data_IF_803830540074
#
_entry.id   IF_803830540074
#
_cell.length_a   1.000
_cell.length_b   1.000
_cell.length_c   1.000
_cell.angle_alpha   90.00
_cell.angle_beta   90.00
_cell.angle_gamma   90.00
#
_symmetry.space_group_name_H-M   'P 1'
#
loop_
_entity.id
_entity.type
_entity.pdbx_description
1 polymer ?
#
# COMPACT_ATOMS: atom_id res chain seq x y z
N UNK A 1 25.24 30.96 -38.00
CA UNK A 1 25.94 31.07 -37.08
C UNK A 1 24.99 31.62 -35.90
N UNK A 2 24.80 31.04 -35.20
CA UNK A 2 24.26 31.53 -33.81
C UNK A 2 24.64 30.46 -32.93
N UNK A 3 25.03 31.59 -31.77
CA UNK A 3 25.71 30.70 -30.33
C UNK A 3 24.69 31.29 -29.52
N UNK A 4 24.06 29.46 -29.36
CA UNK A 4 23.39 29.57 -27.87
C UNK A 4 24.42 29.53 -26.82
N UNK A 5 24.04 30.33 -25.81
CA UNK A 5 24.57 30.20 -23.86
C UNK A 5 24.14 29.40 -23.51
N UNK A 6 24.77 28.35 -22.99
CA UNK A 6 24.01 27.35 -22.00
C UNK A 6 24.36 28.02 -20.57
N UNK A 7 23.23 28.49 -19.66
CA UNK A 7 23.39 28.75 -18.38
C UNK A 7 23.55 27.30 -17.46
N UNK A 8 25.05 26.67 -16.52
CA UNK A 8 24.33 25.42 -16.17
C UNK A 8 24.05 26.17 -14.51
N UNK A 9 23.47 25.72 -13.87
CA UNK A 9 23.09 25.94 -12.34
C UNK A 9 24.17 25.17 -11.55
N UNK A 10 24.71 25.66 -10.36
CA UNK A 10 25.62 24.74 -9.88
C UNK A 10 25.04 25.14 -8.51
N UNK A 11 24.58 24.50 -7.47
CA UNK A 11 24.61 24.42 -6.43
C UNK A 11 25.75 23.97 -5.66
N UNK A 12 25.87 25.15 -4.76
CA UNK A 12 27.05 25.15 -3.88
C UNK A 12 27.02 24.67 -2.50
N UNK A 13 27.35 23.68 -1.89
CA UNK A 13 27.03 23.28 -0.34
C UNK A 13 28.18 23.52 0.43
N UNK A 14 28.21 24.70 1.46
CA UNK A 14 29.33 24.95 2.53
C UNK A 14 28.74 24.45 3.54
N UNK A 15 29.48 23.52 4.03
CA UNK A 15 29.20 22.36 5.31
C UNK A 15 30.19 23.81 6.52
N UNK A 16 29.55 24.44 7.17
CA UNK A 16 30.13 24.53 8.45
C UNK A 16 29.76 23.73 9.97
N UNK A 17 31.07 23.22 10.53
CA UNK A 17 30.80 22.42 11.54
C UNK A 17 30.62 22.93 12.68
N UNK A 18 29.79 22.66 13.57
CA UNK A 18 28.93 23.41 14.77
C UNK A 18 28.35 22.44 15.58
N UNK A 19 28.44 22.09 16.65
CA UNK A 19 28.10 21.13 17.63
C UNK A 19 26.38 21.31 17.51
N UNK A 20 25.76 20.71 17.31
CA UNK A 20 24.07 20.55 17.35
C UNK A 20 23.18 21.81 16.77
N UNK A 21 21.89 20.74 16.07
CA UNK A 21 20.91 21.08 15.20
C UNK A 21 21.19 21.54 13.83
N UNK A 22 20.51 20.93 12.83
CA UNK A 22 20.21 21.34 11.28
C UNK A 22 19.46 22.81 11.01
N UNK A 23 20.34 23.27 10.80
CA UNK A 23 19.12 24.41 9.41
C UNK A 23 19.74 24.36 8.42
N UNK A 24 19.17 24.19 7.21
CA UNK A 24 19.29 24.13 5.87
C UNK A 24 18.03 25.86 5.48
N UNK A 25 19.42 26.04 4.72
CA UNK A 25 18.57 27.97 4.45
C UNK A 25 19.62 27.65 2.90
N UNK A 26 18.65 27.59 1.97
CA UNK A 26 19.04 27.39 0.68
C UNK A 26 19.07 29.34 0.23
N UNK A 27 19.96 29.64 -0.44
CA UNK A 27 19.91 31.10 -1.09
C UNK A 27 20.44 31.19 -2.26
N UNK A 28 20.10 31.27 -3.44
CA UNK A 28 20.45 31.63 -4.56
C UNK A 28 21.39 32.86 -4.94
N UNK A 29 22.35 32.52 -5.16
CA UNK A 29 23.67 33.70 -5.39
C UNK A 29 24.01 33.63 -6.75
N UNK A 30 23.75 34.81 -7.68
CA UNK A 30 24.25 34.60 -8.99
C UNK A 30 26.41 35.19 -9.00
N UNK A 31 27.31 34.28 -9.53
CA UNK A 31 28.65 34.34 -8.97
C UNK A 31 29.29 34.54 -10.35
N UNK A 32 29.54 35.06 -11.17
CA UNK A 32 30.34 35.34 -12.78
C UNK A 32 31.74 34.83 -12.55
N UNK A 33 31.64 33.82 -12.97
CA UNK A 33 32.91 32.78 -13.33
C UNK A 33 34.10 33.63 -14.17
N UNK A 34 35.36 33.42 -13.63
CA UNK A 34 36.13 33.65 -14.81
C UNK A 34 36.85 32.42 -14.45
N UNK A 35 37.34 31.31 -15.74
CA UNK A 35 38.37 30.49 -15.52
C UNK A 35 39.05 29.56 -14.63
N UNK A 36 39.21 28.27 -14.62
CA UNK A 36 40.36 27.29 -15.00
C UNK A 36 39.94 25.81 -15.57
N UNK A 37 40.81 25.65 -16.58
CA UNK A 37 40.54 24.30 -17.47
C UNK A 37 41.69 23.57 -17.02
N UNK A 38 41.57 21.95 -17.24
CA UNK A 38 42.15 20.98 -17.17
C UNK A 38 41.74 20.14 -15.92
N UNK A 39 41.06 18.69 -16.56
CA UNK A 39 41.69 17.94 -16.26
C UNK A 39 41.00 16.48 -15.95
N UNK A 40 41.65 15.27 -16.57
CA UNK A 40 40.87 14.19 -16.46
C UNK A 40 39.70 13.31 -17.54
N UNK A 41 39.58 13.31 -18.51
CA UNK A 41 39.01 11.84 -19.57
C UNK A 41 40.04 11.06 -18.72
N UNK A 42 39.36 9.96 -19.01
CA UNK A 42 39.77 8.57 -19.03
C UNK A 42 39.28 7.67 -18.05
N UNK A 43 37.94 6.68 -18.72
CA UNK A 43 38.04 5.46 -18.68
C UNK A 43 36.60 4.66 -19.07
N UNK A 44 36.88 4.17 -20.49
CA UNK A 44 35.90 3.57 -20.88
C UNK A 44 36.09 2.53 -20.73
N UNK A 45 35.07 1.41 -20.51
CA UNK A 45 34.39 0.09 -21.10
C UNK A 45 34.93 -1.34 -20.67
N UNK A 46 33.81 -1.77 -21.02
CA UNK A 46 33.73 -3.05 -21.25
C UNK A 46 33.97 -4.29 -19.89
N UNK A 47 32.60 -5.08 -19.98
CA UNK A 47 32.53 -6.85 -20.07
C UNK A 47 30.95 -6.56 -19.98
N UNK A 48 30.80 -7.52 -21.07
CA UNK A 48 29.46 -7.93 -22.02
C UNK A 48 29.45 -9.50 -21.57
N UNK A 49 27.90 -10.18 -21.32
CA UNK A 49 27.47 -11.61 -21.22
C UNK A 49 28.28 -12.21 -20.33
N UNK A 50 27.15 -12.77 -19.31
CA UNK A 50 27.14 -14.49 -19.15
C UNK A 50 25.94 -14.80 -18.67
N UNK A 51 25.10 -15.26 -19.45
CA UNK A 51 23.71 -16.27 -19.07
C UNK A 51 24.45 -17.14 -18.18
N UNK A 52 23.63 -17.35 -17.14
CA UNK A 52 23.22 -18.35 -16.46
C UNK A 52 22.67 -19.45 -15.75
N UNK A 53 21.71 -20.12 -16.01
CA UNK A 53 20.68 -21.05 -15.73
C UNK A 53 21.07 -21.49 -14.91
N UNK A 54 20.31 -21.70 -13.54
CA UNK A 54 20.88 -22.22 -12.35
C UNK A 54 19.98 -23.68 -12.38
N UNK A 55 20.03 -24.76 -12.60
CA UNK A 55 19.46 -25.51 -12.33
C UNK A 55 19.48 -26.47 -11.14
N UNK A 56 18.44 -26.45 -9.97
CA UNK A 56 17.99 -27.08 -8.68
C UNK A 56 17.92 -28.00 -8.91
N UNK A 57 19.11 -29.38 -8.05
CA UNK A 57 18.28 -30.92 -8.43
C UNK A 57 17.42 -31.04 -6.71
N UNK A 58 16.85 -31.61 -7.07
CA UNK A 58 15.72 -31.89 -5.55
C UNK A 58 16.74 -33.09 -5.11
N UNK A 59 16.86 -33.13 -3.77
CA UNK A 59 17.32 -34.15 -2.76
C UNK A 59 16.21 -34.52 -1.77
N UNK A 60 15.30 -35.41 -2.28
CA UNK A 60 14.73 -36.84 -1.43
C UNK A 60 15.61 -36.70 -0.17
N UNK A 61 15.44 -36.57 1.06
CA UNK A 61 15.69 -38.20 2.30
C UNK A 61 14.86 -38.49 2.95
N UNK A 62 14.99 -39.94 2.76
CA UNK A 62 13.90 -40.75 3.72
C UNK A 62 15.00 -40.96 4.83
N UNK A 63 14.56 -41.13 5.80
CA UNK A 63 14.70 -42.47 6.86
C UNK A 63 13.17 -42.11 7.99
N UNK A 64 12.51 -42.96 7.94
CA UNK A 64 12.90 -43.97 8.49
C UNK A 64 13.58 -44.12 10.25
N UNK A 65 13.03 -44.59 11.42
CA UNK A 65 11.77 -45.59 11.92
C UNK A 65 11.54 -45.27 13.33
N UNK A 66 10.61 -45.60 13.71
CA UNK A 66 10.36 -46.01 14.91
C UNK A 66 9.66 -45.15 16.30
N UNK A 67 8.80 -45.41 16.66
CA UNK A 67 8.00 -45.74 17.99
C UNK A 67 7.06 -46.06 18.19
N UNK A 68 6.54 -47.15 18.87
CA UNK A 68 5.08 -47.88 18.78
C UNK A 68 4.97 -47.51 20.55
N UNK A 69 3.87 -47.36 21.05
CA UNK A 69 3.54 -46.92 22.02
C UNK A 69 1.91 -46.84 22.36
N UNK A 70 0.91 -47.76 22.22
CA UNK A 70 0.38 -47.68 22.64
C UNK A 70 -0.71 -47.51 23.77
N UNK A 71 -1.74 -45.92 24.06
CA UNK A 71 -2.44 -46.35 25.46
C UNK A 71 -3.87 -46.20 24.65
N UNK A 72 -4.72 -47.15 25.35
CA UNK A 72 -6.22 -46.46 24.84
C UNK A 72 -6.67 -45.57 25.30
N UNK A 73 -7.95 -45.12 24.15
CA UNK A 73 -9.62 -44.56 24.79
C UNK A 73 -9.42 -43.47 26.03
N UNK A 74 -10.15 -42.15 25.47
CA UNK A 74 -12.02 -42.21 26.00
C UNK A 74 -12.22 -40.56 25.33
N UNK A 75 -13.58 -40.50 24.75
CA UNK A 75 -14.41 -39.65 24.47
C UNK A 75 -14.08 -38.34 23.67
N UNK A 76 -14.44 -38.35 22.74
CA UNK A 76 -15.17 -36.82 22.07
C UNK A 76 -15.04 -35.65 22.77
N UNK A 77 -15.15 -34.91 21.51
CA UNK A 77 -15.01 -33.42 20.97
C UNK A 77 -14.05 -33.44 20.07
N UNK A 78 -15.61 -33.58 18.28
CA UNK A 78 -15.41 -33.15 17.41
C UNK A 78 -15.66 -31.99 17.28
N UNK A 79 -14.51 -31.23 17.71
CA UNK A 79 -14.19 -29.97 17.07
C UNK A 79 -14.08 -30.37 15.06
N UNK A 80 -15.42 -29.32 14.25
CA UNK A 80 -15.16 -29.66 13.10
C UNK A 80 -13.66 -28.93 12.26
N UNK A 81 -12.83 -29.42 12.39
CA UNK A 81 -11.65 -28.85 11.95
C UNK A 81 -11.95 -28.75 10.51
N UNK A 82 -12.30 -27.44 10.04
CA UNK A 82 -12.20 -27.12 8.11
C UNK A 82 -11.00 -27.66 8.20
N UNK A 83 -10.58 -28.99 7.21
CA UNK A 83 -10.17 -29.24 6.82
C UNK A 83 -9.86 -27.80 5.60
N UNK A 84 -9.12 -27.15 5.38
CA UNK A 84 -8.52 -26.35 4.52
C UNK A 84 -7.81 -27.33 3.75
N UNK A 85 -8.94 -27.15 2.74
CA UNK A 85 -8.54 -27.75 1.31
C UNK A 85 -7.42 -26.65 0.26
N UNK A 86 -6.00 -27.48 0.49
CA UNK A 86 -5.19 -26.96 0.23
C UNK A 86 -5.20 -27.26 -1.62
N UNK A 87 -5.67 -25.68 -2.39
CA UNK A 87 -5.76 -25.65 -3.63
C UNK A 87 -4.35 -26.55 -4.40
N UNK A 88 -5.28 -27.48 -5.17
CA UNK A 88 -3.86 -28.16 -6.21
C UNK A 88 -2.75 -27.00 -6.49
N UNK A 89 -1.68 -26.98 -5.97
CA UNK A 89 -0.62 -25.86 -6.20
C UNK A 89 -0.77 -25.10 -8.20
N UNK A 90 -1.92 -24.06 -7.98
CA UNK A 90 -2.17 -23.53 -9.10
C UNK A 90 -0.32 -23.20 -9.54
N UNK A 91 0.06 -22.89 -10.77
CA UNK A 91 1.56 -22.50 -11.12
C UNK A 91 1.38 -20.59 -10.25
N UNK A 92 2.86 -20.37 -9.82
CA UNK A 92 2.75 -19.14 -9.23
C UNK A 92 2.47 -18.15 -10.25
N UNK A 93 2.34 -18.21 -11.36
CA UNK A 93 2.20 -17.60 -12.53
C UNK A 93 0.70 -18.18 -13.29
N UNK A 94 0.05 -18.33 -12.48
CA UNK A 94 -1.69 -18.84 -13.11
C UNK A 94 -2.07 -17.50 -13.12
N UNK A 95 -3.03 -17.12 -14.22
CA UNK A 95 -3.82 -16.36 -14.33
C UNK A 95 -4.96 -16.23 -12.86
N UNK A 96 -5.11 -15.00 -12.33
CA UNK A 96 -6.22 -15.06 -11.46
C UNK A 96 -7.53 -13.71 -11.52
N UNK A 97 -8.64 -13.96 -11.58
CA UNK A 97 -9.55 -13.04 -11.79
C UNK A 97 -10.09 -12.74 -10.42
N UNK A 98 -10.26 -11.05 -10.23
CA UNK A 98 -10.49 -10.20 -9.41
C UNK A 98 -11.76 -8.97 -9.47
N UNK A 99 -12.98 -9.14 -8.88
CA UNK A 99 -13.39 -8.19 -9.05
C UNK A 99 -13.22 -6.85 -8.09
N UNK A 100 -12.90 -5.77 -8.89
CA UNK A 100 -12.59 -4.86 -8.17
C UNK A 100 -13.99 -4.07 -8.30
N UNK A 101 -13.83 -3.21 -7.34
CA UNK A 101 -14.95 -2.21 -6.86
C UNK A 101 -14.53 -0.89 -6.21
N UNK A 102 -14.52 0.16 -7.63
CA UNK A 102 -14.10 1.37 -7.33
C UNK A 102 -15.32 2.72 -6.92
N UNK A 103 -14.93 2.96 -5.70
CA UNK A 103 -15.20 4.34 -5.02
C UNK A 103 -15.28 5.38 -5.24
N UNK A 104 -15.38 6.21 -6.49
CA UNK A 104 -15.63 7.84 -6.67
C UNK A 104 -16.22 8.87 -5.92
N UNK A 105 -15.58 9.31 -5.11
CA UNK A 105 -16.16 10.72 -4.45
C UNK A 105 -15.66 10.67 -2.83
N UNK A 106 -16.03 11.50 -2.19
CA UNK A 106 -15.38 11.72 -0.71
C UNK A 106 -16.06 10.25 -0.21
N UNK A 107 -15.51 9.39 0.61
CA UNK A 107 -15.78 8.21 1.02
C UNK A 107 -16.02 9.88 3.22
N UNK A 108 -16.79 8.74 3.51
CA UNK A 108 -17.33 9.79 4.71
C UNK A 108 -15.71 9.28 5.71
N UNK A 109 -15.19 8.53 5.57
CA UNK A 109 -14.08 8.56 6.43
C UNK A 109 -12.95 9.27 6.09
N UNK A 110 -12.84 10.17 5.55
CA UNK A 110 -11.88 11.31 5.44
C UNK A 110 -12.43 12.50 6.42
N UNK A 111 -13.80 12.39 7.70
CA UNK A 111 -13.88 13.26 8.90
C UNK A 111 -13.06 12.64 9.34
N UNK A 112 -12.87 11.31 9.61
CA UNK A 112 -11.87 10.88 10.80
C UNK A 112 -10.15 11.03 10.64
N UNK A 113 -9.92 12.16 9.56
CA UNK A 113 -8.57 12.38 9.61
C UNK A 113 -7.58 10.81 9.62
N UNK A 114 -7.98 10.24 9.15
CA UNK A 114 -7.35 8.68 9.00
C UNK A 114 -6.52 8.95 8.06
N UNK A 115 -5.93 9.44 6.48
CA UNK A 115 -4.95 9.98 6.02
C UNK A 115 -4.02 10.97 5.90
N UNK A 116 -2.88 10.76 6.64
CA UNK A 116 -2.23 11.94 6.15
C UNK A 116 -1.83 12.35 5.17
N UNK A 117 -2.41 12.41 4.08
CA UNK A 117 -1.88 12.64 3.01
C UNK A 117 -3.21 14.12 2.96
N UNK A 118 -3.22 15.00 4.30
CA UNK A 118 -3.64 16.21 4.08
C UNK A 118 -2.85 17.19 3.57
N UNK A 119 -3.14 17.00 1.83
CA UNK A 119 -2.28 17.92 1.28
C UNK A 119 -2.98 19.27 2.24
N UNK A 120 -2.33 20.08 2.13
CA UNK A 120 -2.75 21.46 2.81
C UNK A 120 -3.77 22.33 1.80
N UNK A 121 -4.73 22.49 2.24
CA UNK A 121 -5.25 24.01 1.73
C UNK A 121 -6.07 24.29 0.41
N UNK A 122 -6.32 23.70 -0.48
CA UNK A 122 -7.16 23.97 -1.81
C UNK A 122 -8.49 22.77 -1.93
N UNK A 123 -9.34 23.36 -1.08
CA UNK A 123 -11.04 23.07 -1.44
C UNK A 123 -11.35 22.59 -2.80
N UNK A 124 -10.41 22.50 -4.21
CA UNK A 124 -10.88 21.82 -5.13
C UNK A 124 -11.53 20.47 -5.67
N UNK A 125 -12.87 21.04 -5.60
CA UNK A 125 -14.14 20.52 -5.95
C UNK A 125 -14.21 18.90 -7.02
N UNK A 126 -14.03 18.03 -6.06
CA UNK A 126 -14.18 16.48 -6.50
C UNK A 126 -15.21 16.40 -5.37
N UNK A 127 -16.33 15.74 -5.48
CA UNK A 127 -17.05 15.26 -4.28
C UNK A 127 -18.00 15.96 -2.77
N UNK A 128 -18.43 17.26 -3.32
CA UNK A 128 -19.24 18.14 -2.18
C UNK A 128 -20.20 18.28 -1.63
N UNK A 129 -20.94 16.74 -2.56
CA UNK A 129 -22.16 16.64 -2.56
C UNK A 129 -22.62 15.65 -1.86
N UNK A 130 -22.23 14.50 -1.30
CA UNK A 130 -22.14 13.31 -0.84
C UNK A 130 -22.56 12.65 -1.88
N UNK A 131 -22.54 12.56 -3.55
CA UNK A 131 -22.53 12.09 -4.52
C UNK A 131 -21.27 10.52 -4.84
N UNK A 132 -21.83 9.85 -4.04
CA UNK A 132 -21.14 8.57 -4.17
C UNK A 132 -21.11 7.36 -5.76
N UNK A 133 -19.94 7.45 -6.35
CA UNK A 133 -20.22 6.71 -7.78
C UNK A 133 -19.66 5.73 -6.69
N UNK A 134 -20.39 4.24 -7.33
CA UNK A 134 -19.55 2.95 -7.41
C UNK A 134 -19.99 2.22 -8.73
N UNK A 135 -18.52 1.95 -9.26
CA UNK A 135 -18.72 0.91 -10.21
C UNK A 135 -17.59 -0.41 -10.08
N UNK A 136 -18.05 -1.33 -10.69
CA UNK A 136 -17.53 -2.48 -9.96
C UNK A 136 -16.97 -3.42 -11.75
N UNK A 137 -15.83 -3.81 -11.49
CA UNK A 137 -15.11 -4.48 -12.67
C UNK A 137 -14.42 -5.87 -12.91
N UNK A 138 -14.81 -6.52 -13.14
CA UNK A 138 -13.92 -7.80 -12.78
C UNK A 138 -12.95 -7.80 -13.97
N UNK A 139 -11.55 -8.02 -13.52
CA UNK A 139 -10.18 -8.04 -13.87
C UNK A 139 -9.57 -9.50 -13.86
N UNK A 140 -8.90 -9.64 -15.26
CA UNK A 140 -8.10 -10.64 -15.30
C UNK A 140 -6.26 -10.19 -15.22
N UNK A 141 -6.27 -10.81 -13.86
CA UNK A 141 -5.03 -10.33 -13.49
C UNK A 141 -3.75 -11.89 -14.44
N UNK A 142 -2.97 -10.71 -15.13
CA UNK A 142 -1.62 -12.59 -16.26
C UNK A 142 -0.49 -11.67 -15.61
N UNK A 143 0.47 -12.77 -15.48
CA UNK A 143 1.95 -12.41 -15.33
C UNK A 143 2.27 -12.20 -16.83
N UNK A 144 1.61 -12.03 -18.15
CA UNK A 144 2.02 -11.55 -18.95
C UNK A 144 2.88 -9.93 -19.06
N UNK A 145 4.18 -9.79 -19.59
CA UNK A 145 4.95 -8.37 -19.92
C UNK A 145 3.44 -7.88 -20.82
N UNK A 146 3.79 -6.08 -20.05
CA UNK A 146 2.47 -4.86 -20.92
C UNK A 146 3.72 -4.55 -21.95
N UNK A 147 2.76 -3.88 -23.14
CA UNK A 147 3.15 -3.24 -24.00
C UNK A 147 4.52 -2.67 -24.04
N UNK A 148 5.45 -2.40 -24.97
CA UNK A 148 6.74 -1.45 -25.27
C UNK A 148 6.70 -0.14 -24.45
N UNK A 149 5.66 0.41 -25.25
CA UNK A 149 4.38 1.65 -25.06
C UNK A 149 4.85 1.78 -23.80
N UNK A 150 4.08 1.10 -22.98
CA UNK A 150 3.39 1.19 -21.28
C UNK A 150 4.31 0.98 -20.37
N UNK A 151 5.42 -0.12 -20.65
CA UNK A 151 6.84 0.21 -19.91
C UNK A 151 7.39 1.21 -19.57
N UNK A 152 7.40 2.35 -19.66
CA UNK A 152 8.00 3.79 -19.41
C UNK A 152 6.62 4.10 -18.39
N UNK A 153 5.67 3.80 -17.84
CA UNK A 153 4.78 4.56 -17.25
C UNK A 153 5.68 4.67 -15.57
N UNK A 154 5.34 5.99 -15.33
CA UNK A 154 5.95 6.50 -13.99
C UNK A 154 5.53 5.83 -12.66
N UNK A 155 4.45 5.56 -12.94
CA UNK A 155 4.10 4.59 -10.92
C UNK A 155 4.56 3.36 -11.26
N UNK A 156 3.81 2.68 -12.63
CA UNK A 156 4.13 1.61 -12.60
C UNK A 156 5.20 0.87 -13.46
N UNK A 157 6.87 0.93 -12.49
CA UNK A 157 7.86 0.67 -12.68
C UNK A 157 8.37 -0.19 -14.10
N UNK A 158 9.12 -0.52 -14.73
CA UNK A 158 9.97 -1.49 -15.78
C UNK A 158 9.32 -3.02 -15.12
N UNK A 159 8.97 -3.55 -15.87
CA UNK A 159 8.40 -4.88 -15.47
C UNK A 159 7.32 -4.67 -15.24
N UNK A 160 6.17 -4.26 -15.22
CA UNK A 160 4.52 -4.08 -15.15
C UNK A 160 3.95 -5.20 -16.06
N UNK A 161 3.30 -6.24 -15.27
CA UNK A 161 2.34 -7.33 -15.81
C UNK A 161 0.96 -6.81 -16.57
N UNK A 162 0.34 -7.72 -17.20
CA UNK A 162 -1.12 -7.15 -17.71
C UNK A 162 -1.92 -6.97 -16.86
N UNK A 163 -3.05 -6.74 -16.59
CA UNK A 163 -4.36 -6.18 -16.10
C UNK A 163 -5.29 -6.25 -16.83
N UNK A 164 -6.62 -6.63 -17.18
CA UNK A 164 -7.36 -6.94 -17.84
C UNK A 164 -8.82 -6.86 -17.83
N UNK A 165 -9.76 -6.08 -17.71
CA UNK A 165 -10.69 -5.94 -17.75
C UNK A 165 -11.92 -6.97 -18.31
N UNK A 166 -12.44 -7.43 -17.82
CA UNK A 166 -13.34 -8.34 -18.16
C UNK A 166 -14.80 -8.43 -18.85
N UNK A 167 -15.14 -8.05 -19.82
CA UNK A 167 -16.45 -7.66 -20.22
C UNK A 167 -17.09 -9.01 -20.73
N UNK A 168 -16.97 -10.09 -20.91
CA UNK A 168 -17.78 -11.34 -21.42
C UNK A 168 -16.21 -12.40 -21.10
N UNK A 169 -16.88 -13.75 -20.13
CA UNK A 169 -16.71 -14.64 -20.60
C UNK A 169 -16.42 -16.04 -21.72
N UNK A 170 -15.60 -15.96 -21.82
CA UNK A 170 -15.86 -16.93 -22.91
C UNK A 170 -16.17 -18.26 -22.19
N UNK A 171 -17.47 -18.91 -22.66
CA UNK A 171 -17.82 -20.51 -22.75
C UNK A 171 -18.28 -21.05 -21.23
N UNK A 172 -18.50 -20.84 -20.05
CA UNK A 172 -18.90 -21.62 -19.22
C UNK A 172 -20.23 -21.96 -19.67
N UNK A 173 -20.60 -23.24 -20.48
CA UNK A 173 -21.06 -23.35 -20.97
C UNK A 173 -22.76 -23.50 -21.00
N UNK A 174 -22.90 -23.50 -19.30
CA UNK A 174 -24.68 -23.27 -18.75
C UNK A 174 -24.57 -22.22 -18.30
N UNK A 175 -23.84 -21.26 -17.97
CA UNK A 175 -23.92 -20.01 -17.28
C UNK A 175 -23.80 -18.87 -17.54
N UNK A 176 -24.78 -17.88 -18.19
CA UNK A 176 -24.92 -16.40 -18.59
C UNK A 176 -24.57 -16.15 -17.49
N UNK A 177 -23.60 -15.51 -17.01
CA UNK A 177 -22.97 -14.44 -15.75
C UNK A 177 -23.02 -13.31 -16.24
N UNK A 178 -23.95 -12.52 -16.70
CA UNK A 178 -24.26 -11.39 -17.28
C UNK A 178 -23.59 -10.49 -16.70
N UNK A 179 -22.20 -10.12 -16.85
CA UNK A 179 -21.11 -9.13 -16.23
C UNK A 179 -21.63 -7.60 -17.13
N UNK A 180 -22.51 -7.38 -17.66
CA UNK A 180 -23.01 -5.89 -18.29
C UNK A 180 -23.34 -5.56 -17.05
N UNK A 181 -24.12 -5.98 -16.35
CA UNK A 181 -24.54 -5.07 -14.69
C UNK A 181 -22.94 -4.45 -14.03
N UNK A 182 -21.58 -4.85 -14.06
CA UNK A 182 -20.95 -4.61 -13.22
C UNK A 182 -19.97 -3.30 -14.12
N UNK A 183 -19.78 -3.38 -15.18
CA UNK A 183 -19.78 -1.89 -15.40
C UNK A 183 -20.85 -0.80 -15.75
N UNK A 184 -21.29 -0.89 -15.20
CA UNK A 184 -22.76 0.20 -15.35
C UNK A 184 -22.77 0.99 -13.99
N UNK A 185 -23.48 2.26 -13.98
CA UNK A 185 -23.79 3.42 -13.23
C UNK A 185 -24.91 3.94 -13.76
N UNK A 186 -25.61 4.22 -12.61
CA UNK A 186 -26.85 4.97 -12.74
C UNK A 186 -26.70 6.77 -12.88
N UNK A 187 -26.84 7.68 -13.60
CA UNK A 187 -26.86 8.92 -13.69
C UNK A 187 -27.95 9.84 -13.45
N UNK A 188 -28.28 11.04 -13.69
CA UNK A 188 -29.57 11.62 -14.37
C UNK A 188 -29.88 11.05 -15.71
N UNK A 189 -28.98 11.14 -16.76
CA UNK A 189 -29.44 10.25 -18.27
C UNK A 189 -30.06 8.66 -17.79
N UNK A 190 -29.83 8.31 -16.82
CA UNK A 190 -30.37 6.86 -17.03
C UNK A 190 -28.84 5.64 -16.84
N UNK A 191 -28.64 4.70 -17.07
CA UNK A 191 -28.00 3.75 -16.67
C UNK A 191 -26.91 3.97 -17.87
N UNK A 192 -25.86 4.59 -17.55
CA UNK A 192 -24.67 4.66 -18.21
C UNK A 192 -23.62 3.47 -17.98
N UNK A 193 -22.79 2.75 -19.28
CA UNK A 193 -21.91 1.77 -19.22
C UNK A 193 -20.46 2.58 -19.34
N UNK A 194 -19.64 2.13 -18.36
CA UNK A 194 -18.40 2.23 -18.22
C UNK A 194 -17.40 1.38 -19.10
N UNK A 195 -16.42 1.80 -19.86
CA UNK A 195 -15.19 0.94 -20.36
C UNK A 195 -13.75 1.53 -20.23
N UNK A 196 -13.35 0.58 -19.91
CA UNK A 196 -11.99 0.48 -19.29
C UNK A 196 -10.82 -0.54 -20.34
N UNK A 197 -9.54 -0.03 -20.85
CA UNK A 197 -8.89 -0.49 -21.49
C UNK A 197 -7.80 -1.03 -20.55
N UNK A 198 -6.89 -2.31 -21.13
CA UNK A 198 -6.36 -2.82 -20.47
C UNK A 198 -5.27 -2.17 -19.66
N UNK A 199 -4.58 -2.49 -18.19
CA UNK A 199 -3.48 -1.80 -17.85
C UNK A 199 -2.19 -2.32 -17.46
N UNK A 200 -1.54 -1.81 -16.28
CA UNK A 200 -0.43 -2.66 -16.48
C UNK A 200 -0.79 -2.90 -14.85
N UNK A 201 0.22 -3.70 -13.62
CA UNK A 201 0.12 -4.29 -12.37
C UNK A 201 1.61 -4.29 -12.35
N UNK A 202 1.70 -3.73 -11.03
CA UNK A 202 3.66 -4.37 -10.59
C UNK A 202 3.13 -4.70 -9.06
N UNK A 203 3.98 -5.96 -7.89
CA UNK A 203 4.40 -5.37 -6.31
C UNK A 203 5.85 -4.57 -6.34
N UNK A 204 5.63 -3.63 -5.45
CA UNK A 204 6.44 -2.88 -5.12
C UNK A 204 7.20 -3.66 -3.49
N UNK A 205 7.92 -4.52 -3.67
CA UNK A 205 8.94 -4.77 -2.31
C UNK A 205 9.23 -3.55 -1.28
N UNK A 206 9.00 -3.91 0.14
CA UNK A 206 10.12 -2.96 0.70
C UNK A 206 11.30 -2.88 0.58
N UNK A 207 11.91 -1.80 0.51
CA UNK A 207 13.22 -2.05 0.08
C UNK A 207 14.21 -2.27 1.00
N UNK A 208 14.85 -3.75 0.25
CA UNK A 208 15.79 -4.78 1.02
C UNK A 208 17.41 -3.60 1.36
N UNK A 209 17.52 -3.09 2.72
CA UNK A 209 17.93 -2.42 2.41
C UNK A 209 19.52 -2.91 2.00
N UNK A 210 20.13 -1.86 1.50
CA UNK A 210 21.30 -1.97 0.61
C UNK A 210 22.58 -2.02 1.31
N UNK A 211 22.62 -3.34 1.67
CA UNK A 211 24.08 -2.89 2.43
C UNK A 211 24.31 -4.60 3.57
N UNK A 212 23.13 -5.25 4.31
CA UNK A 212 23.65 -6.07 4.91
C UNK A 212 23.46 -7.81 4.56
N UNK A 213 24.68 -8.09 4.37
CA UNK A 213 25.15 -9.70 3.86
C UNK A 213 24.36 -11.03 4.96
N UNK A 214 22.97 -10.40 5.74
CA UNK A 214 22.52 -11.35 6.15
C UNK A 214 21.50 -11.14 6.53
N UNK A 215 20.53 -11.55 5.11
CA UNK A 215 20.16 -12.96 5.74
C UNK A 215 18.60 -13.12 6.22
N UNK A 216 17.70 -13.18 5.44
CA UNK A 216 16.06 -13.59 5.59
C UNK A 216 15.13 -13.21 6.25
N UNK A 217 15.03 -12.03 7.23
CA UNK A 217 14.25 -11.68 8.34
C UNK A 217 13.72 -9.98 8.08
N UNK A 218 14.38 -9.31 7.64
CA UNK A 218 13.89 -7.41 8.11
C UNK A 218 12.86 -6.96 7.28
N UNK A 219 12.65 -7.43 6.49
CA UNK A 219 11.28 -7.29 5.72
C UNK A 219 9.84 -8.04 5.85
N UNK A 220 10.01 -9.34 6.58
CA UNK A 220 9.34 -10.17 6.65
C UNK A 220 7.99 -9.19 7.74
N UNK A 221 6.68 -9.67 6.87
CA UNK A 221 5.57 -9.12 7.64
C UNK A 221 5.51 -7.16 7.36
N UNK A 222 6.78 -6.53 6.63
CA UNK A 222 6.32 -5.36 6.03
C UNK A 222 4.93 -5.71 4.99
N UNK A 223 4.77 -4.57 4.71
CA UNK A 223 3.48 -4.20 3.22
C UNK A 223 4.62 -4.37 2.38
N UNK A 224 4.38 -5.55 1.29
CA UNK A 224 4.03 -5.23 -0.36
C UNK A 224 3.21 -4.00 -0.75
N UNK A 225 3.47 -3.15 -1.69
CA UNK A 225 2.95 -2.36 -2.52
C UNK A 225 2.52 -2.81 -3.96
N UNK A 226 0.94 -3.35 -3.95
CA UNK A 226 0.63 -3.42 -5.32
C UNK A 226 0.11 -1.98 -5.77
N UNK A 227 0.82 -1.60 -7.39
CA UNK A 227 0.20 -0.84 -7.71
C UNK A 227 -0.80 -1.44 -9.10
N UNK A 228 -1.42 -0.65 -9.62
CA UNK A 228 -1.81 -0.89 -11.21
C UNK A 228 -2.63 0.07 -11.65
N UNK A 229 -2.97 0.32 -12.99
CA UNK A 229 -3.70 1.18 -13.96
C UNK A 229 -4.59 0.49 -14.78
N UNK A 230 -5.44 1.43 -14.49
CA UNK A 230 -6.38 1.32 -15.75
C UNK A 230 -6.75 2.53 -17.24
N UNK A 231 -7.03 2.40 -18.04
CA UNK A 231 -7.30 3.31 -18.70
C UNK A 231 -8.95 3.62 -18.88
N UNK A 232 -9.47 4.96 -19.02
CA UNK A 232 -10.59 4.94 -19.28
C UNK A 232 -10.85 5.31 -20.71
N UNK A 233 -11.91 4.78 -21.31
CA UNK A 233 -12.80 4.88 -22.43
C UNK A 233 -13.19 5.82 -22.61
N UNK A 234 -14.03 6.20 -22.01
CA UNK A 234 -15.28 7.05 -22.03
C UNK A 234 -15.75 7.44 -20.37
N UNK A 235 -16.22 8.72 -20.69
CA UNK A 235 -16.52 9.89 -20.19
C UNK A 235 -17.15 9.12 -19.25
N UNK A 236 -17.24 9.63 -17.65
CA UNK A 236 -17.52 9.06 -16.12
C UNK A 236 -18.04 10.11 -16.15
N UNK A 237 -19.31 10.90 -15.69
CA UNK A 237 -20.27 11.59 -14.95
C UNK A 237 -21.37 11.37 -14.23
N UNK A 238 -21.14 11.72 -12.54
CA UNK A 238 -22.50 11.55 -11.78
C UNK A 238 -21.89 13.03 -10.90
N UNK A 239 -23.27 13.70 -10.74
CA UNK A 239 -23.34 14.76 -9.79
C UNK A 239 -22.27 15.57 -10.49
N UNK A 240 -21.02 15.80 -9.10
CA UNK A 240 -20.45 16.60 -9.41
C UNK A 240 -18.91 16.06 -9.72
N UNK A 241 -18.61 14.37 -9.88
CA UNK A 241 -18.00 13.79 -10.08
C UNK A 241 -17.70 13.66 -12.18
N UNK A 242 -16.79 14.05 -12.10
CA UNK A 242 -16.60 14.14 -14.07
C UNK A 242 -15.10 13.62 -13.96
N UNK A 243 -14.79 12.32 -14.71
CA UNK A 243 -14.04 11.76 -15.39
C UNK A 243 -13.99 12.06 -17.02
N UNK A 244 -13.20 12.14 -17.63
CA UNK A 244 -12.91 12.47 -18.82
C UNK A 244 -12.45 11.04 -19.46
N UNK A 245 -12.59 10.59 -20.75
CA UNK A 245 -12.45 9.57 -21.31
C UNK A 245 -10.55 10.25 -21.58
N UNK A 246 -9.91 8.95 -21.72
CA UNK A 246 -8.61 8.99 -21.41
C UNK A 246 -7.67 9.27 -20.08
N UNK A 247 -8.43 9.60 -19.41
CA UNK A 247 -7.97 9.45 -17.78
C UNK A 247 -7.60 7.78 -17.46
N UNK A 248 -6.19 7.88 -17.22
CA UNK A 248 -5.57 7.03 -16.78
C UNK A 248 -5.55 6.94 -14.99
N UNK A 249 -6.28 6.22 -14.66
CA UNK A 249 -7.06 6.05 -12.85
C UNK A 249 -5.58 4.76 -12.73
N UNK A 250 -5.07 5.04 -11.68
CA UNK A 250 -3.44 4.62 -11.13
C UNK A 250 -4.42 4.10 -9.29
N UNK A 251 -4.20 3.06 -8.95
CA UNK A 251 -4.64 2.36 -7.77
C UNK A 251 -3.50 1.98 -6.81
N UNK A 252 -3.50 1.84 -5.60
CA UNK A 252 -2.19 1.34 -5.12
C UNK A 252 -3.42 0.47 -3.73
N UNK A 253 -2.96 -0.42 -3.20
CA UNK A 253 -3.07 -1.13 -1.86
C UNK A 253 -1.41 -1.37 -1.18
N UNK A 254 -1.59 -1.60 0.29
CA UNK A 254 -0.68 -2.24 0.78
C UNK A 254 -1.07 -3.74 0.90
N UNK A 255 -0.40 -4.58 0.32
CA UNK A 255 -0.42 -6.24 0.39
C UNK A 255 0.50 -6.78 1.11
N UNK A 256 0.30 -8.01 1.82
CA UNK A 256 0.43 -8.87 2.40
C UNK A 256 0.69 -10.45 1.92
N UNK A 257 1.73 -11.08 1.99
CA UNK A 257 1.46 -12.60 1.45
C UNK A 257 1.24 -12.97 2.66
N UNK A 258 0.75 -14.55 2.66
CA UNK A 258 0.42 -15.04 3.91
C UNK A 258 1.55 -15.30 4.98
N UNK A 259 2.73 -16.02 4.70
CA UNK A 259 3.91 -15.65 5.81
C UNK A 259 4.05 -14.14 6.38
N UNK A 260 3.92 -13.12 5.90
CA UNK A 260 4.33 -12.17 5.82
C UNK A 260 3.22 -11.56 6.73
N UNK A 261 1.72 -11.62 6.58
CA UNK A 261 0.49 -11.26 7.48
C UNK A 261 0.98 -11.52 8.92
N UNK A 262 0.84 -12.91 8.68
CA UNK A 262 0.92 -13.52 10.43
C UNK A 262 2.76 -13.15 10.73
N UNK A 263 3.27 -12.77 10.59
CA UNK A 263 4.56 -12.08 10.94
C UNK A 263 4.71 -10.46 10.95
N UNK A 264 3.40 -10.33 10.65
CA UNK A 264 3.38 -8.53 10.74
C UNK A 264 2.35 -8.21 12.09
N UNK A 265 1.44 -9.01 12.35
CA UNK A 265 0.25 -9.45 13.07
C UNK A 265 1.16 -9.28 14.66
N UNK A 266 1.81 -10.64 14.55
CA UNK A 266 3.08 -10.44 15.68
C UNK A 266 3.23 -9.77 16.09
N UNK A 267 3.92 -8.72 14.80
CA UNK A 267 5.22 -7.62 15.32
C UNK A 267 4.50 -6.40 15.72
N UNK A 268 2.93 -6.18 15.48
CA UNK A 268 2.04 -5.30 15.35
C UNK A 268 1.28 -4.80 17.44
N UNK A 269 0.73 -6.66 17.63
CA UNK A 269 0.76 -6.52 18.92
C UNK A 269 1.33 -5.69 19.91
N UNK A 270 2.50 -6.00 20.32
CA UNK A 270 3.57 -5.43 21.58
C UNK A 270 3.84 -3.79 21.39
N UNK A 271 3.21 -3.77 20.28
CA UNK A 271 3.22 -2.19 19.58
C UNK A 271 1.95 -1.85 20.25
N UNK A 272 0.90 -1.86 19.93
CA UNK A 272 -0.53 -1.93 20.57
C UNK A 272 -0.79 -1.67 22.07
N UNK A 273 -0.30 -3.09 22.50
CA UNK A 273 -0.42 -3.87 23.83
C UNK A 273 0.53 -2.14 24.43
N UNK A 274 1.47 -1.60 23.94
CA UNK A 274 2.42 -0.75 25.30
C UNK A 274 1.50 0.78 24.76
N UNK A 275 0.99 0.91 23.53
CA UNK A 275 0.49 1.92 23.32
C UNK A 275 -1.24 1.99 24.23
N UNK A 276 -1.74 0.97 24.33
CA UNK A 276 -3.07 0.42 25.01
C UNK A 276 -2.64 0.91 26.86
N UNK A 277 -1.63 0.25 27.10
CA UNK A 277 -0.51 0.03 28.81
C UNK A 277 -0.73 1.69 29.31
N UNK A 278 0.32 2.39 27.68
CA UNK A 278 0.34 3.85 28.05
C UNK A 278 -1.21 4.76 28.54
N UNK A 279 -2.39 4.39 27.47
CA UNK A 279 -3.50 5.02 28.16
C UNK A 279 -3.92 4.64 29.36
N UNK A 280 -4.15 3.54 29.44
CA UNK A 280 -4.40 2.80 30.77
C UNK A 280 -4.29 3.50 31.88
N UNK A 281 -2.61 3.44 31.92
CA UNK A 281 -1.98 4.16 32.86
C UNK A 281 -2.41 5.82 33.45
N UNK A 282 -2.82 6.41 32.44
CA UNK A 282 -3.51 7.72 32.35
C UNK A 282 -4.75 7.45 33.13
N UNK A 283 -5.35 6.78 32.53
CA UNK A 283 -7.12 6.67 32.85
C UNK A 283 -6.85 5.80 34.32
N UNK A 284 -6.30 5.01 34.84
CA UNK A 284 -5.71 4.64 35.91
C UNK A 284 -5.86 6.19 37.03
N UNK A 285 -4.80 6.91 36.35
CA UNK A 285 -4.06 7.80 37.13
C UNK A 285 -5.54 9.20 37.71
N UNK A 286 -6.22 9.30 36.65
CA UNK A 286 -6.92 10.13 36.67
C UNK A 286 -8.16 9.76 37.03
N UNK A 287 -8.67 8.41 37.69
CA UNK A 287 -9.41 7.78 38.25
C UNK A 287 -10.17 8.47 39.96
N UNK A 288 -11.25 8.73 39.46
CA UNK A 288 -12.15 8.99 41.32
C UNK A 288 -11.63 8.26 42.09
N UNK A 289 -11.22 7.02 42.00
CA UNK A 289 -11.63 5.80 43.34
C UNK A 289 -10.34 5.37 43.30
N UNK A 290 -9.14 5.49 42.43
CA UNK A 290 -7.63 5.09 43.11
C UNK A 290 -6.73 6.05 42.23
N UNK A 291 -7.11 7.07 41.57
CA UNK A 291 -6.64 8.05 41.37
C UNK A 291 -5.34 9.07 41.73
N UNK A 292 -4.56 9.85 41.64
CA UNK A 292 -3.81 10.74 42.33
C UNK A 292 -4.49 11.95 42.77
N UNK A 293 -4.44 11.51 43.93
CA UNK A 293 -5.62 12.61 45.32
C UNK A 293 -4.78 14.27 44.84
N UNK A 294 -3.44 14.15 44.85
CA UNK A 294 -2.14 15.05 44.68
C UNK A 294 -2.94 16.04 43.90
N UNK A 295 -3.94 15.57 42.62
CA UNK A 295 -4.53 16.42 41.70
C UNK A 295 -6.08 17.27 42.31
N UNK A 296 -6.16 17.04 43.56
CA UNK A 296 -7.64 17.15 44.06
C UNK A 296 -7.36 19.08 44.42
N UNK A 297 -6.03 19.37 44.38
CA UNK A 297 -5.42 20.94 44.46
C UNK A 297 -5.44 21.09 46.34
N UNK A 298 -5.62 20.28 47.23
CA UNK A 298 -5.11 19.95 48.66
C UNK A 298 -3.80 20.65 49.62
N UNK A 299 -2.71 20.40 48.81
CA UNK A 299 -1.58 21.04 48.59
C UNK A 299 -1.11 21.95 47.28
N UNK A 300 -0.64 22.67 47.44
CA UNK A 300 0.11 23.89 45.71
C UNK A 300 1.34 23.01 45.34
N UNK A 301 2.10 22.45 46.11
CA UNK A 301 3.94 21.75 45.72
C UNK A 301 3.05 20.39 45.51
N UNK A 302 2.75 19.47 46.39
CA UNK A 302 2.07 18.40 45.87
C UNK A 302 1.28 18.22 44.63
N UNK A 303 0.60 19.07 44.08
CA UNK A 303 -0.32 19.38 42.78
C UNK A 303 0.52 19.64 41.71
N UNK A 304 1.63 20.87 41.88
CA UNK A 304 2.53 21.10 41.29
C UNK A 304 3.24 19.94 40.57
N UNK A 305 3.82 19.11 41.44
CA UNK A 305 4.71 17.66 41.28
C UNK A 305 3.64 16.51 40.40
N UNK A 306 2.24 16.38 40.36
CA UNK A 306 1.85 15.41 40.26
C UNK A 306 1.02 16.00 38.75
N UNK A 307 1.06 17.40 38.77
CA UNK A 307 1.25 17.65 36.87
C UNK A 307 2.20 17.64 36.28
N UNK A 308 3.27 17.76 36.87
CA UNK A 308 4.67 17.62 36.29
C UNK A 308 4.60 15.56 35.86
N UNK A 309 3.90 15.11 36.48
CA UNK A 309 3.94 13.28 36.74
C UNK A 309 3.02 13.11 35.78
N UNK A 310 2.28 13.44 35.54
CA UNK A 310 1.21 13.22 34.09
C UNK A 310 0.98 14.20 33.34
N UNK A 311 2.31 14.99 33.27
CA UNK A 311 2.69 15.96 31.66
C UNK A 311 3.22 14.49 31.01
N UNK A 312 4.53 14.05 31.70
CA UNK A 312 5.32 12.84 31.66
C UNK A 312 4.83 11.55 30.97
N UNK A 313 3.44 11.61 32.01
CA UNK A 313 2.58 9.84 31.04
C UNK A 313 1.82 10.55 29.72
N UNK A 314 1.45 11.63 29.32
CA UNK A 314 1.23 12.28 28.74
C UNK A 314 1.98 12.13 27.35
N UNK A 315 3.22 12.92 27.58
CA UNK A 315 4.59 12.78 26.58
C UNK A 315 4.44 11.51 26.30
N UNK A 316 4.78 10.17 27.45
CA UNK A 316 4.90 8.96 27.02
C UNK A 316 3.55 8.21 26.07
N UNK A 317 2.70 8.76 26.27
CA UNK A 317 1.42 7.96 25.72
C UNK A 317 1.52 8.53 24.14
N UNK A 318 2.04 10.16 24.08
CA UNK A 318 1.95 10.65 22.73
C UNK A 318 2.84 9.51 22.06
N UNK A 319 4.23 9.63 22.20
CA UNK A 319 5.13 9.07 21.71
C UNK A 319 4.42 7.27 21.29
N UNK A 320 3.86 6.65 22.25
CA UNK A 320 3.40 5.21 21.51
C UNK A 320 2.16 5.45 20.94
N UNK A 321 1.78 6.14 20.92
CA UNK A 321 0.23 6.32 19.81
C UNK A 321 0.95 6.66 18.19
N UNK A 322 2.00 8.04 18.12
CA UNK A 322 2.84 7.62 17.10
C UNK A 322 3.29 6.77 16.37
N UNK A 323 4.17 6.10 16.99
CA UNK A 323 4.79 4.95 16.91
C UNK A 323 3.80 3.27 16.21
N UNK A 324 2.47 3.40 17.10
CA UNK A 324 1.35 2.57 16.74
C UNK A 324 1.15 3.13 15.52
N UNK A 325 1.08 4.43 15.29
CA UNK A 325 0.35 5.24 13.89
C UNK A 325 1.06 4.80 12.63
N UNK A 326 2.58 4.85 12.94
CA UNK A 326 3.80 4.69 12.24
C UNK A 326 3.64 2.96 11.60
N UNK A 327 3.14 2.04 12.51
CA UNK A 327 3.40 0.85 12.21
C UNK A 327 2.18 -0.10 12.04
N UNK A 328 0.71 0.76 11.89
CA UNK A 328 -0.73 0.47 11.21
C UNK A 328 -0.28 0.62 9.55
N UNK A 329 0.43 1.38 9.43
CA UNK A 329 1.08 1.76 7.95
C UNK A 329 1.80 0.75 7.06
N UNK A 330 2.13 -0.44 8.06
CA UNK A 330 3.42 -1.04 7.45
C UNK A 330 3.03 -2.78 8.26
N UNK A 331 2.19 -2.70 8.65
CA UNK A 331 1.99 -4.19 9.19
C UNK A 331 0.00 -4.06 9.05
N UNK A 332 -0.20 -5.48 8.80
CA UNK A 332 -1.37 -5.53 8.97
C UNK A 332 -2.40 -5.43 10.29
N UNK A 333 -3.78 -4.82 10.22
CA UNK A 333 -4.40 -4.51 11.55
C UNK A 333 -4.28 -5.85 12.40
N UNK A 334 -4.42 -5.98 13.14
CA UNK A 334 -4.74 -7.56 14.46
C UNK A 334 -5.64 -7.11 14.63
N UNK A 335 -7.14 -6.26 14.74
CA UNK A 335 -8.34 -6.10 14.98
C UNK A 335 -9.42 -7.32 14.48
N UNK A 336 -10.64 -7.63 15.11
CA UNK A 336 -11.14 -8.47 15.06
C UNK A 336 -11.76 -8.24 13.00
N UNK A 337 -11.75 -7.12 12.95
CA UNK A 337 -12.06 -7.31 11.05
C UNK A 337 -10.60 -7.77 10.31
N UNK A 338 -9.79 -8.69 10.76
CA UNK A 338 -8.77 -8.98 9.72
C UNK A 338 -9.87 -10.32 9.28
N UNK A 339 -10.78 -10.71 10.06
CA UNK A 339 -11.37 -11.93 9.38
C UNK A 339 -12.05 -11.49 7.74
N UNK A 340 -12.08 -10.20 7.36
CA UNK A 340 -12.75 -9.51 6.19
C UNK A 340 -11.67 -8.89 5.26
N UNK A 341 -10.41 -9.33 5.35
CA UNK A 341 -9.52 -8.50 4.64
C UNK A 341 -10.01 -9.35 3.46
N UNK A 342 -9.68 -8.99 1.72
CA UNK A 342 -9.60 -9.44 0.98
C UNK A 342 -8.91 -10.08 0.91
N UNK A 343 -8.55 -11.41 0.55
CA UNK A 343 -7.30 -12.39 0.31
C UNK A 343 -8.12 -13.30 -1.07
N UNK A 344 -6.42 -13.84 -1.78
CA UNK A 344 -6.56 -14.52 -3.14
C UNK A 344 -5.67 -14.60 -3.87
N UNK A 345 -5.60 -15.68 -4.72
CA UNK A 345 -4.25 -15.93 -5.07
C UNK A 345 -3.92 -14.42 -6.25
N UNK A 346 -2.52 -14.02 -6.48
CA UNK A 346 -2.14 -13.33 -6.67
C UNK A 346 -1.12 -13.76 -8.04
N UNK A 347 -0.88 -13.49 -9.14
CA UNK A 347 0.08 -13.63 -10.51
C UNK A 347 1.89 -13.07 -9.78
N UNK A 348 2.74 -14.13 -9.78
CA UNK A 348 3.62 -14.04 -9.57
C UNK A 348 3.73 -14.43 -7.88
N UNK A 349 3.31 -15.31 -7.49
CA UNK A 349 3.14 -15.86 -6.09
C UNK A 349 2.19 -16.93 -5.60
N UNK A 350 2.99 -18.07 -5.58
CA UNK A 350 2.42 -18.87 -4.62
C UNK A 350 1.46 -18.85 -3.86
N UNK A 351 2.02 -18.38 -3.14
CA UNK A 351 0.91 -17.55 -1.78
C UNK A 351 -0.48 -16.74 -2.08
N UNK A 352 -1.23 -17.08 -1.15
CA UNK A 352 -2.22 -15.99 -1.19
C UNK A 352 -1.90 -14.40 -0.46
N UNK A 353 -2.70 -13.48 -1.26
CA UNK A 353 -1.83 -11.83 -1.24
C UNK A 353 -3.16 -11.60 -0.62
N UNK A 354 -3.38 -10.84 0.75
CA UNK A 354 -3.96 -10.56 1.54
C UNK A 354 -3.78 -8.92 1.26
N UNK A 355 -5.21 -8.03 0.93
CA UNK A 355 -5.23 -6.89 0.24
C UNK A 355 -5.42 -6.17 2.20
N UNK A 356 -5.04 -4.67 2.28
CA UNK A 356 -5.54 -3.86 3.30
C UNK A 356 -7.22 -3.33 2.83
N UNK A 357 -7.38 -3.21 3.88
CA UNK A 357 -9.09 -2.53 4.09
C UNK A 357 -9.49 -1.00 2.68
N UNK A 358 -9.96 -1.11 2.44
CA UNK A 358 -10.39 0.44 1.29
C UNK A 358 -10.25 1.71 1.88
N UNK A 359 -10.32 1.62 2.99
CA UNK A 359 -9.65 2.88 3.54
C UNK A 359 -8.30 3.01 3.22
N UNK A 360 -7.24 2.19 3.12
CA UNK A 360 -5.95 2.52 2.66
C UNK A 360 -5.55 2.14 1.24
N UNK A 361 -6.62 2.01 0.29
CA UNK A 361 -6.76 1.35 -1.11
C UNK A 361 -7.11 2.61 -2.63
N UNK A 362 -6.16 3.65 -2.24
CA UNK A 362 -6.46 4.75 -3.07
C UNK A 362 -6.77 4.85 -4.60
N UNK A 363 -7.50 5.60 -5.31
CA UNK A 363 -7.42 5.88 -6.48
C UNK A 363 -6.94 7.29 -6.66
N UNK A 364 -5.99 7.18 -8.01
CA UNK A 364 -5.30 8.29 -8.16
C UNK A 364 -5.83 8.84 -9.75
N UNK A 365 -5.34 10.09 -9.78
CA UNK A 365 -5.40 10.58 -11.53
C UNK A 365 -3.97 11.29 -11.73
N UNK A 366 -3.49 11.64 -12.74
CA UNK A 366 -2.48 12.67 -13.26
C UNK A 366 -3.22 14.12 -13.32
N UNK A 367 -2.78 14.74 -12.19
CA UNK A 367 -3.25 16.80 -12.96
C UNK A 367 -2.19 16.89 -13.19
N UNK A 368 -2.25 17.30 -14.82
CA UNK A 368 -1.89 18.42 -15.82
C UNK A 368 -1.93 20.00 -14.80
N UNK A 369 -0.36 20.32 -14.32
CA UNK A 369 -0.10 20.99 -13.78
C UNK A 369 0.48 22.10 -14.55
N UNK A 370 0.73 21.85 -15.75
CA UNK A 370 1.36 22.60 -16.70
C UNK A 370 2.84 22.56 -16.55
N UNK A 371 3.73 23.15 -17.90
CA UNK A 371 4.90 22.89 -17.94
C UNK A 371 6.10 23.09 -16.61
N UNK A 372 5.33 23.97 -15.93
CA UNK A 372 6.54 24.72 -14.69
C UNK A 372 6.12 24.07 -13.67
N UNK A 373 4.96 22.77 -13.57
CA UNK A 373 4.45 22.91 -11.99
C UNK A 373 4.45 21.34 -11.88
N UNK A 374 5.39 20.57 -12.74
CA UNK A 374 5.92 19.18 -12.18
C UNK A 374 4.24 18.42 -12.51
N UNK A 375 4.61 17.16 -12.39
CA UNK A 375 2.96 16.35 -11.82
C UNK A 375 2.81 16.04 -10.72
N UNK A 376 1.44 16.15 -10.19
CA UNK A 376 0.45 16.13 -9.15
C UNK A 376 -0.08 14.88 -9.33
N UNK A 377 -0.54 14.33 -8.20
CA UNK A 377 -1.63 13.23 -8.16
C UNK A 377 -2.34 13.73 -7.65
N UNK A 378 -4.09 13.40 -7.87
CA UNK A 378 -5.21 13.95 -7.30
C UNK A 378 -6.14 12.23 -6.88
N UNK A 379 -6.32 12.44 -5.50
CA UNK A 379 -7.10 11.13 -4.97
C UNK A 379 -8.06 11.53 -5.74
N UNK A 380 -8.90 10.77 -6.27
CA UNK A 380 -10.94 10.68 -6.86
C UNK A 380 -11.44 9.58 -6.04
N UNK A 381 -10.83 8.81 -5.28
CA UNK A 381 -11.36 7.65 -4.84
C UNK A 381 -10.96 6.78 -4.11
N UNK A 382 -11.75 5.15 -3.76
CA UNK A 382 -10.66 4.21 -3.11
C UNK A 382 -11.42 3.00 -4.04
N UNK A 383 -10.47 1.57 -3.86
CA UNK A 383 -11.28 0.57 -3.91
C UNK A 383 -11.09 -0.77 -3.28
N UNK A 384 -11.82 -1.90 -3.36
CA UNK A 384 -11.65 -2.75 -2.74
C UNK A 384 -11.64 -4.06 -4.00
N UNK A 385 -10.67 -4.97 -4.03
CA UNK A 385 -10.59 -5.99 -4.53
C UNK A 385 -11.37 -7.78 -4.11
N UNK A 386 -12.18 -8.19 -4.79
CA UNK A 386 -12.75 -9.61 -4.49
C UNK A 386 -12.09 -10.49 -5.03
N UNK A 387 -11.13 -11.58 -4.57
CA UNK A 387 -10.85 -12.91 -6.08
C UNK A 387 -12.37 -13.47 -6.00
N UNK A 388 -11.79 -13.40 -7.29
CA UNK A 388 -12.97 -14.94 -8.05
C UNK A 388 -12.28 -16.13 -7.81
N UNK A 389 -12.56 -16.88 -6.66
CA UNK A 389 -12.12 -18.78 -6.68
C UNK A 389 -13.05 -19.47 -7.48
N UNK A 390 -12.50 -20.12 -8.45
CA UNK A 390 -13.35 -21.24 -9.36
C UNK A 390 -13.63 -22.34 -8.27
N UNK A 391 -15.26 -22.17 -8.18
CA UNK A 391 -15.57 -23.71 -7.08
C UNK A 391 -15.32 -24.75 -8.10
N UNK A 392 -14.55 -25.56 -7.30
CA UNK A 392 -13.68 -27.01 -7.96
C UNK A 392 -15.15 -27.87 -8.11
#
# INVERSE_FOLDING_TARGET
MNRRCCSMLVAVHVAIVGSGEFLVASGFGYVQTSTCTQLLSERRRNISHLSSAVYFPSCIRALSDDNEGDCDATSSNTVEQTQSLSPKSSSPWASAIWILRMNFGRSSASDEGIFPFSFNDDKSVFGASGSRLVITCPVLVTAEDVSEQDRNDAIVVRGASVIRPIYSFPDVENKKTDFSKHYSYVSLQGQQSVKLSPGGWVLEFPPSGVGTTSSNNRNKGLATKLRFWLDLDKDIERNDIKLPAGTRLYFAANCWREEDFDFGVAKLRPIQQEAEAAVRAIKERLSHESGDRRLDGVDAIETIQAYGDMAKLVLEKEQKMAKLQEAVRMYPSSDDDVEFLPDGPWPGSDEWLTLSDEKYNPIFILKDQGILRGQEYEMVGTWTGEALLEED
#
